data_IF_210609910028
#
_entry.id   IF_210609910028
#
_cell.length_a   1.000
_cell.length_b   1.000
_cell.length_c   1.000
_cell.angle_alpha   90.00
_cell.angle_beta   90.00
_cell.angle_gamma   90.00
#
_symmetry.space_group_name_H-M   'P 1'
#
loop_
_entity.id
_entity.type
_entity.pdbx_description
1 polymer ?
#
# COMPACT_ATOMS: atom_id res chain seq x y z
N UNK A 1 19.14 -9.10 20.08
CA UNK A 1 19.08 -8.59 18.74
C UNK A 1 17.63 -8.01 18.10
N UNK A 2 17.01 -6.90 18.58
CA UNK A 2 15.77 -6.44 17.60
C UNK A 2 15.84 -6.00 16.39
N UNK A 3 16.12 -7.03 15.41
CA UNK A 3 15.29 -7.07 14.23
C UNK A 3 13.91 -5.94 13.65
N UNK A 4 14.73 -4.87 13.34
CA UNK A 4 13.50 -3.89 12.89
C UNK A 4 12.97 -4.24 12.03
N UNK A 5 12.12 -5.13 11.88
CA UNK A 5 11.15 -5.48 10.69
C UNK A 5 10.15 -4.04 9.96
N UNK A 6 10.41 -3.66 8.61
CA UNK A 6 10.25 -2.50 7.85
C UNK A 6 10.04 -2.90 6.94
N UNK A 7 8.32 -2.54 6.18
CA UNK A 7 7.98 -2.74 5.20
C UNK A 7 7.60 -1.30 4.52
N UNK A 8 7.93 -1.42 2.96
CA UNK A 8 8.00 0.01 2.13
C UNK A 8 7.00 -0.58 0.85
N UNK A 9 5.77 0.33 1.04
CA UNK A 9 4.60 0.22 -0.39
C UNK A 9 4.65 1.43 -1.05
N UNK A 10 4.64 1.32 -1.76
CA UNK A 10 5.37 2.56 -3.03
C UNK A 10 3.17 2.77 -3.34
N UNK A 11 3.01 3.92 -3.41
CA UNK A 11 1.78 4.70 -2.94
C UNK A 11 1.28 5.32 -4.57
N UNK A 12 0.39 5.44 -5.08
CA UNK A 12 -0.13 5.71 -6.91
C UNK A 12 -0.20 7.15 -6.42
N UNK A 13 0.06 8.05 -5.75
CA UNK A 13 -0.12 9.57 -5.56
C UNK A 13 1.33 10.08 -5.27
N UNK A 14 1.58 11.31 -5.91
CA UNK A 14 2.68 12.19 -5.78
C UNK A 14 1.87 13.25 -4.81
N UNK A 15 0.53 13.52 -4.78
CA UNK A 15 -0.17 14.35 -3.78
C UNK A 15 -0.35 13.21 -1.77
N UNK A 16 -1.00 14.23 -1.83
CA UNK A 16 -1.53 13.73 0.09
C UNK A 16 -2.57 12.17 -0.47
N UNK A 17 -1.78 11.67 0.35
CA UNK A 17 -2.17 9.93 0.87
C UNK A 17 -3.06 10.38 2.07
N UNK A 18 -4.17 9.57 2.14
CA UNK A 18 -4.79 9.43 3.43
C UNK A 18 -4.23 8.21 3.78
N UNK A 19 -3.78 8.01 4.73
CA UNK A 19 -3.42 6.80 5.45
C UNK A 19 -4.05 6.41 6.83
N UNK A 20 -4.75 5.02 6.41
CA UNK A 20 -5.77 4.69 7.44
C UNK A 20 -4.93 3.29 7.92
N UNK A 21 -5.36 3.00 9.62
CA UNK A 21 -4.30 2.00 10.14
C UNK A 21 -5.54 1.35 10.84
N UNK A 22 -5.91 -0.14 10.67
CA UNK A 22 -7.16 -0.87 11.41
C UNK A 22 -6.24 -2.15 11.56
N UNK A 23 -6.72 -2.20 13.10
CA UNK A 23 -6.65 -4.11 13.63
C UNK A 23 -8.13 -4.77 13.36
N UNK A 24 -8.35 -6.07 12.88
CA UNK A 24 -9.60 -6.63 12.33
C UNK A 24 -8.90 -8.28 12.57
N UNK A 25 -10.05 -8.74 12.99
CA UNK A 25 -10.42 -10.60 13.58
C UNK A 25 -9.90 -11.11 11.38
N UNK A 26 -10.33 -9.94 11.10
CA UNK A 26 -10.28 -11.01 9.12
C UNK A 26 -10.08 -9.50 8.20
N UNK A 27 -9.75 -10.55 7.41
CA UNK A 27 -9.68 -9.23 6.05
C UNK A 27 -10.47 -9.04 5.54
N UNK A 28 -11.18 -7.69 4.99
CA UNK A 28 -12.42 -7.50 3.88
C UNK A 28 -11.45 -6.30 3.01
N UNK A 29 -11.47 -6.80 1.57
CA UNK A 29 -10.87 -6.34 0.61
C UNK A 29 -11.63 -5.17 0.14
N UNK A 30 -11.89 -3.50 0.12
CA UNK A 30 -12.85 -2.92 -0.32
C UNK A 30 -13.01 -3.23 -1.59
N UNK A 31 -14.33 -2.96 -2.15
CA UNK A 31 -14.84 -2.93 -3.82
C UNK A 31 -13.74 -2.24 -4.42
N UNK A 32 -13.35 -0.65 -3.95
CA UNK A 32 -12.97 0.51 -4.31
C UNK A 32 -11.48 0.22 -5.08
N UNK A 33 -10.44 -0.75 -3.78
CA UNK A 33 -9.39 -1.30 -4.06
C UNK A 33 -8.43 -1.75 -5.22
N UNK A 34 -7.43 -1.08 -5.57
CA UNK A 34 -6.55 -0.86 -6.90
C UNK A 34 -5.38 -1.84 -6.57
N UNK A 35 -5.37 -2.18 -5.78
CA UNK A 35 -3.90 -2.96 -5.17
C UNK A 35 -3.94 -3.17 -3.29
N UNK A 36 -4.11 -4.91 -3.76
CA UNK A 36 -4.01 -5.65 -2.10
C UNK A 36 -3.01 -6.47 -1.93
N UNK A 37 -2.29 -6.36 -1.21
CA UNK A 37 -1.27 -7.36 -0.61
C UNK A 37 -1.04 -7.51 0.65
N UNK A 38 -1.16 -8.57 1.20
CA UNK A 38 -0.47 -9.67 2.63
C UNK A 38 0.62 -9.52 2.75
N UNK A 39 1.25 -9.36 3.57
CA UNK A 39 2.66 -9.45 4.35
C UNK A 39 2.67 -9.97 5.61
N UNK A 40 3.65 -11.55 6.61
CA UNK A 40 3.33 -11.33 7.51
C UNK A 40 4.11 -9.54 8.08
N UNK A 41 3.86 -9.91 9.26
CA UNK A 41 4.54 -8.38 10.05
C UNK A 41 4.49 -8.57 11.74
N UNK A 42 5.48 -8.03 12.33
CA UNK A 42 5.86 -8.91 13.55
C UNK A 42 5.78 -7.62 14.75
N UNK A 43 4.92 -7.43 15.72
CA UNK A 43 4.85 -6.06 16.62
C UNK A 43 5.64 -6.08 17.72
N UNK A 44 6.93 -5.49 17.98
CA UNK A 44 7.40 -5.80 19.33
C UNK A 44 7.30 -5.23 20.26
N UNK A 45 7.10 -5.92 21.71
CA UNK A 45 7.05 -5.28 22.83
C UNK A 45 6.72 -4.15 23.39
N UNK A 46 7.51 -3.34 22.23
CA UNK A 46 6.60 -1.95 22.84
C UNK A 46 5.36 -1.65 22.48
N UNK A 47 4.77 -2.32 21.53
CA UNK A 47 3.28 -2.40 20.81
C UNK A 47 3.15 -1.19 19.96
N UNK A 48 4.15 -0.39 19.51
CA UNK A 48 4.18 0.61 18.83
C UNK A 48 4.75 0.60 17.81
N UNK A 49 4.07 1.03 16.49
CA UNK A 49 4.86 0.91 15.19
C UNK A 49 4.07 2.14 14.43
N UNK A 50 5.46 2.44 13.54
CA UNK A 50 5.53 4.02 13.02
C UNK A 50 5.26 3.56 11.61
N UNK A 51 4.36 4.61 10.90
CA UNK A 51 3.79 4.70 10.18
C UNK A 51 3.86 6.07 8.92
N UNK A 52 4.83 5.94 7.92
CA UNK A 52 5.56 7.37 7.47
C UNK A 52 5.69 7.74 6.19
N UNK A 53 5.49 8.46 5.67
CA UNK A 53 6.56 8.81 4.53
C UNK A 53 8.04 8.25 4.38
N UNK A 54 8.76 8.48 3.70
CA UNK A 54 10.01 8.40 3.43
C UNK A 54 10.49 9.85 3.53
N UNK A 55 9.90 10.42 3.37
CA UNK A 55 10.32 12.01 3.85
C UNK A 55 9.35 12.87 5.05
N UNK A 56 9.06 12.02 5.89
CA UNK A 56 8.62 12.28 6.78
C UNK A 56 9.83 12.42 8.31
N UNK A 57 9.57 13.16 9.07
CA UNK A 57 10.32 12.87 10.17
C UNK A 57 10.09 11.65 11.11
N UNK A 58 11.07 11.01 11.13
CA UNK A 58 11.27 9.95 12.06
C UNK A 58 10.46 10.02 13.34
N UNK A 59 9.15 9.05 13.46
CA UNK A 59 8.43 8.92 14.87
C UNK A 59 7.72 9.68 14.48
N UNK A 60 7.22 10.59 13.41
CA UNK A 60 6.18 11.58 13.74
C UNK A 60 4.67 10.54 13.95
N UNK A 61 4.22 9.51 12.83
CA UNK A 61 3.15 8.79 13.43
C UNK A 61 3.34 7.74 13.97
N UNK A 62 3.00 7.87 15.28
CA UNK A 62 3.07 6.55 16.00
C UNK A 62 2.04 6.23 15.87
N UNK A 63 1.76 4.63 15.87
CA UNK A 63 0.24 3.52 16.17
C UNK A 63 0.50 2.75 17.09
N UNK A 64 -0.43 2.62 18.21
CA UNK A 64 -0.59 1.59 18.99
C UNK A 64 -1.07 0.04 18.36
N UNK A 65 -0.84 -1.00 18.47
CA UNK A 65 -1.21 -2.37 17.98
C UNK A 65 -0.24 -3.12 18.81
N UNK A 66 -0.73 -3.99 19.39
CA UNK A 66 -0.97 -4.81 20.66
C UNK A 66 0.58 -5.74 19.93
N UNK A 67 1.61 -6.12 21.02
CA UNK A 67 2.66 -7.22 20.63
C UNK A 67 1.96 -8.37 19.55
N UNK A 68 2.21 -9.08 18.71
CA UNK A 68 2.23 -10.02 17.80
C UNK A 68 2.40 -10.12 16.79
N UNK A 69 2.21 -11.62 16.04
CA UNK A 69 2.16 -11.91 14.55
C UNK A 69 0.91 -11.13 14.02
N UNK A 70 1.11 -10.34 12.87
CA UNK A 70 0.17 -10.22 12.03
C UNK A 70 0.50 -10.53 10.54
N UNK A 71 -0.80 -11.14 9.61
CA UNK A 71 -1.26 -10.74 8.97
C UNK A 71 -1.09 -9.51 8.09
N UNK A 72 -0.75 -8.50 8.03
CA UNK A 72 -0.23 -6.67 7.44
C UNK A 72 -1.08 -7.07 6.26
N UNK A 73 -2.48 -6.46 6.20
CA UNK A 73 -2.35 -6.01 4.90
C UNK A 73 -3.28 -4.68 4.33
N UNK A 74 -2.17 -4.29 3.18
CA UNK A 74 -1.85 -3.14 2.59
C UNK A 74 -3.22 -3.32 1.43
N UNK A 75 -3.88 -2.15 1.83
CA UNK A 75 -4.63 -1.54 0.48
C UNK A 75 -4.61 -0.47 -0.13
N UNK A 76 -4.62 -0.35 -1.57
CA UNK A 76 -4.33 1.47 -2.28
C UNK A 76 -5.50 1.87 -3.28
N UNK A 77 -6.14 2.55 -3.25
CA UNK A 77 -6.81 3.08 -3.91
C UNK A 77 -6.86 4.58 -4.53
N UNK A 78 -7.53 4.91 -5.47
CA UNK A 78 -7.91 6.45 -5.83
C UNK A 78 -9.29 6.65 -5.41
N UNK A 79 -10.28 7.60 -4.77
CA UNK A 79 -11.12 8.06 -4.19
C UNK A 79 -12.14 7.68 -5.47
N UNK A 80 -13.39 6.54 -4.94
CA UNK A 80 -14.54 6.44 -6.35
C UNK A 80 -14.80 7.78 -7.10
N UNK A 81 -15.07 8.94 -6.69
CA UNK A 81 -15.46 10.27 -6.90
C UNK A 81 -14.16 10.96 -8.13
N UNK A 82 -13.04 10.14 -8.49
CA UNK A 82 -12.18 10.29 -9.23
C UNK A 82 -11.66 9.64 -10.38
N UNK A 83 -12.76 8.22 -10.44
CA UNK A 83 -12.48 7.12 -11.51
C UNK A 83 -13.19 7.67 -12.80
N UNK A 84 -14.12 8.40 -13.00
CA UNK A 84 -14.59 9.08 -14.00
C UNK A 84 -13.69 10.75 -13.98
N UNK A 85 -12.50 10.82 -13.83
CA UNK A 85 -11.76 11.74 -14.28
C UNK A 85 -10.71 11.37 -15.43
N UNK A 86 -10.73 12.29 -16.03
CA UNK A 86 -10.07 11.81 -17.56
C UNK A 86 -8.44 11.62 -16.94
N UNK A 87 -8.44 11.89 -16.06
CA UNK A 87 -6.58 12.10 -15.16
C UNK A 87 -6.66 11.11 -14.78
N UNK A 88 -7.57 9.97 -14.58
CA UNK A 88 -7.39 8.50 -14.21
C UNK A 88 -7.01 7.43 -14.96
N UNK A 89 -7.45 7.82 -15.97
CA UNK A 89 -7.11 7.05 -17.31
C UNK A 89 -5.59 7.37 -17.93
N UNK A 90 -5.12 8.31 -17.82
CA UNK A 90 -4.15 9.26 -18.47
C UNK A 90 -2.56 9.03 -17.11
N UNK A 91 -2.07 9.46 -17.93
CA UNK A 91 -0.08 9.99 -17.05
C UNK A 91 -0.40 11.20 -16.16
N UNK A 92 -1.74 11.09 -15.68
CA UNK A 92 -2.17 12.09 -14.70
C UNK A 92 -2.90 11.58 -13.62
N UNK A 93 -3.18 10.46 -13.31
CA UNK A 93 -3.30 9.38 -12.47
C UNK A 93 -2.56 9.88 -11.17
N UNK A 94 -1.12 9.40 -11.05
CA UNK A 94 -0.83 10.36 -9.84
C UNK A 94 -0.76 11.57 -9.65
N UNK A 95 -1.70 12.54 -10.47
CA UNK A 95 -1.73 13.54 -9.27
C UNK A 95 -3.08 13.93 -8.85
N UNK A 96 -3.62 12.45 -8.34
CA UNK A 96 -5.38 12.14 -8.25
C UNK A 96 -4.78 12.15 -6.24
N UNK A 97 -5.85 12.51 -5.86
CA UNK A 97 -6.02 12.21 -4.42
C UNK A 97 -6.09 10.30 -3.58
N UNK A 98 -5.29 10.07 -2.96
CA UNK A 98 -5.05 8.31 -3.38
C UNK A 98 -5.57 8.20 -1.37
N UNK A 99 -5.60 6.63 -1.15
CA UNK A 99 -5.09 6.24 0.22
C UNK A 99 -4.96 5.16 0.31
N UNK A 100 -4.54 4.98 1.10
CA UNK A 100 -3.76 3.21 1.29
C UNK A 100 -4.58 3.12 2.71
N UNK A 101 -4.79 1.72 3.20
CA UNK A 101 -5.44 1.28 4.24
C UNK A 101 -4.15 -0.11 4.72
N UNK A 102 -3.84 0.10 6.17
CA UNK A 102 -3.22 -1.29 6.71
C UNK A 102 -3.53 -1.57 7.85
N UNK A 103 -4.21 -3.13 7.01
CA UNK A 103 -4.58 -3.62 8.33
C UNK A 103 -4.11 -4.67 8.99
N UNK A 104 -4.14 -4.65 10.28
CA UNK A 104 -3.46 -6.01 11.17
C UNK A 104 -4.24 -6.45 11.69
N UNK A 105 -4.07 -7.96 11.38
CA UNK A 105 -4.95 -8.96 11.66
C UNK A 105 -3.67 -10.29 12.57
N UNK A 106 -3.93 -10.70 13.42
CA UNK A 106 -3.67 -11.08 14.32
C UNK A 106 -3.45 -13.00 13.78
N UNK A 107 -2.38 -13.32 13.07
CA UNK A 107 -2.29 -14.55 12.37
C UNK A 107 -0.50 -15.39 12.76
N UNK A 108 -0.43 -15.99 13.08
CA UNK A 108 0.80 -16.64 13.40
C UNK A 108 1.44 -17.33 12.12
N UNK A 109 1.00 -17.23 11.19
CA UNK A 109 1.77 -17.71 9.43
C UNK A 109 0.55 -17.25 8.57
N UNK A 110 1.63 -16.67 8.16
CA UNK A 110 1.45 -15.74 6.97
C UNK A 110 2.30 -15.77 6.11
N UNK A 111 1.98 -16.15 4.79
CA UNK A 111 2.61 -16.28 3.41
C UNK A 111 2.19 -15.23 2.43
N UNK A 112 3.69 -14.18 2.13
CA UNK A 112 3.29 -12.90 1.38
C UNK A 112 2.15 -13.51 0.08
N UNK A 113 1.69 -12.40 -0.12
CA UNK A 113 0.58 -12.98 -1.08
C UNK A 113 0.02 -11.77 -1.53
N UNK A 114 -0.39 -11.93 -3.25
CA UNK A 114 -0.95 -10.25 -3.63
C UNK A 114 -2.22 -10.61 -4.20
N UNK A 115 -3.33 -9.92 -3.45
CA UNK A 115 -5.06 -10.49 -2.81
C UNK A 115 -5.41 -9.49 -4.14
N UNK A 116 -5.05 -8.56 -4.28
CA UNK A 116 -5.71 -7.83 -6.08
C UNK A 116 -4.00 -6.92 -6.73
N UNK A 117 -4.09 -7.60 -7.68
CA UNK A 117 -3.26 -7.19 -8.57
C UNK A 117 -3.44 -5.60 -9.48
N UNK A 118 -2.52 -4.63 -9.72
CA UNK A 118 -2.80 -3.53 -10.37
C UNK A 118 -3.20 -3.77 -11.43
N UNK A 119 -4.30 -3.52 -12.15
CA UNK A 119 -4.51 -3.56 -13.86
C UNK A 119 -3.71 -2.55 -14.92
N UNK A 120 -2.78 -1.62 -14.09
CA UNK A 120 -2.06 -1.19 -14.98
C UNK A 120 -0.27 -1.95 -14.57
N UNK A 121 -0.58 -2.60 -13.97
CA UNK A 121 1.04 -3.61 -14.27
C UNK A 121 1.38 -4.16 -15.91
N UNK A 122 0.39 -4.53 -16.65
CA UNK A 122 0.26 -5.12 -17.52
C UNK A 122 0.27 -4.31 -19.11
N UNK A 123 0.57 -3.24 -19.12
CA UNK A 123 0.95 -2.06 -20.67
C UNK A 123 1.78 -3.30 -21.15
N UNK A 124 0.70 -3.48 -22.06
CA UNK A 124 1.30 -4.38 -23.62
C UNK A 124 1.73 -2.73 -24.21
N UNK A 125 3.15 -2.49 -24.53
CA UNK A 125 3.19 -1.42 -25.17
C UNK A 125 4.05 -2.77 -25.95
N UNK A 126 4.04 -2.44 -27.69
CA UNK A 126 4.68 -2.29 -28.68
C UNK A 126 6.16 -2.26 -28.71
N UNK A 127 7.37 -2.91 -28.50
CA UNK A 127 8.64 -2.77 -28.17
C UNK A 127 9.02 -2.17 -29.97
N UNK A 128 8.74 -0.37 -29.80
CA UNK A 128 9.03 0.31 -30.87
C UNK A 128 10.73 0.16 -30.86
N UNK A 129 11.23 -0.84 -32.06
CA UNK A 129 12.53 -0.88 -32.45
C UNK A 129 12.38 0.25 -33.97
N UNK A 130 12.41 1.03 -33.59
CA UNK A 130 12.77 2.25 -35.01
C UNK A 130 14.15 2.82 -34.36
N UNK A 131 14.91 2.64 -34.61
CA UNK A 131 16.22 3.03 -34.77
C UNK A 131 16.42 3.79 -35.83
N UNK A 132 16.76 5.76 -35.52
CA UNK A 132 17.39 6.12 -36.81
C UNK A 132 18.60 5.86 -37.41
N UNK A 133 19.01 5.53 -38.36
CA UNK A 133 20.93 5.71 -38.49
C UNK A 133 21.79 6.89 -38.31
N UNK A 134 22.66 7.12 -37.24
CA UNK A 134 23.40 7.97 -37.59
C UNK A 134 23.95 8.43 -38.42
#
# INVERSE_FOLDING_TARGET
>A
MATRECILWNTYSKYRVKIEVWLADHASIQEDTIRAIVVPFSVGSSGTVAVQSVIDRPGSSLVSIPEGNYALVFEAGVRAEYRQDPAYQGRKAALLPSWCRLTFIPQESVQPEILRADERLSPTYPLLMAAEPA
#
